data_IF_635530408351
#
_entry.id   IF_635530408351
#
_cell.length_a   1.000
_cell.length_b   1.000
_cell.length_c   1.000
_cell.angle_alpha   90.00
_cell.angle_beta   90.00
_cell.angle_gamma   90.00
#
_symmetry.space_group_name_H-M   'P 1'
#
loop_
_entity.id
_entity.type
_entity.pdbx_description
1 polymer ?
#
# COMPACT_ATOMS: atom_id res chain seq x y z
N UNK A 1 -3.92 -17.96 15.86
CA UNK A 1 -4.20 -16.50 16.51
C UNK A 1 -3.77 -16.81 18.18
N UNK A 2 -2.82 -16.38 18.86
CA UNK A 2 -2.33 -15.99 20.00
C UNK A 2 -2.38 -14.73 20.96
N UNK A 3 -4.02 -14.47 21.30
CA UNK A 3 -4.46 -13.60 21.79
C UNK A 3 -3.43 -12.67 22.84
N UNK A 4 -3.00 -13.70 23.87
CA UNK A 4 -2.30 -13.24 24.53
C UNK A 4 -0.28 -12.63 23.89
N UNK A 5 -0.29 -12.93 23.28
CA UNK A 5 1.07 -12.90 22.37
C UNK A 5 0.63 -11.35 21.48
N UNK A 6 -0.24 -11.49 21.10
CA UNK A 6 -0.75 -10.06 20.50
C UNK A 6 -0.79 -8.75 21.46
N UNK A 7 -1.86 -9.37 22.41
CA UNK A 7 -1.57 -8.01 23.70
C UNK A 7 -0.46 -7.49 24.65
N UNK A 8 0.63 -8.45 24.42
CA UNK A 8 2.03 -8.31 24.89
C UNK A 8 2.25 -7.55 24.07
N UNK A 9 2.64 -7.73 22.87
CA UNK A 9 3.39 -6.94 21.68
C UNK A 9 2.67 -5.95 21.60
N UNK A 10 1.28 -5.51 21.67
CA UNK A 10 0.45 -3.82 21.69
C UNK A 10 0.95 -3.31 23.07
N UNK A 11 1.36 -3.91 24.18
CA UNK A 11 1.67 -3.51 25.30
C UNK A 11 2.99 -2.60 25.61
N UNK A 12 3.72 -3.74 24.93
CA UNK A 12 5.34 -3.54 25.10
C UNK A 12 6.00 -2.50 24.23
N UNK A 13 6.91 -1.42 25.09
CA UNK A 13 6.88 -0.21 24.25
C UNK A 13 9.02 -0.99 23.40
N UNK A 14 8.38 -1.52 22.37
CA UNK A 14 9.37 -2.03 21.19
C UNK A 14 10.01 -0.71 20.37
N UNK A 15 10.93 -0.79 20.04
CA UNK A 15 11.30 0.39 18.86
C UNK A 15 10.65 -0.07 18.17
N UNK A 16 9.93 0.80 17.11
CA UNK A 16 9.35 0.58 15.56
C UNK A 16 9.62 -0.08 14.92
N UNK A 17 11.15 -0.02 14.75
CA UNK A 17 12.45 -0.56 13.95
C UNK A 17 12.63 -1.96 13.63
N UNK A 18 12.69 -1.81 15.20
CA UNK A 18 13.22 -3.23 16.01
C UNK A 18 12.13 -4.25 15.99
N UNK A 19 10.60 -3.61 16.55
CA UNK A 19 9.97 -4.46 15.76
C UNK A 19 9.21 -5.09 14.31
N UNK A 20 9.54 -3.65 13.19
CA UNK A 20 9.55 -3.80 12.64
C UNK A 20 10.76 -4.85 11.42
N UNK A 21 11.81 -4.71 12.09
CA UNK A 21 12.44 -5.95 11.53
C UNK A 21 12.22 -7.21 11.62
N UNK A 22 11.68 -7.69 12.99
CA UNK A 22 11.33 -9.03 13.11
C UNK A 22 10.06 -9.31 12.59
N UNK A 23 9.29 -8.46 11.95
CA UNK A 23 8.02 -8.95 11.86
C UNK A 23 7.98 -8.73 10.23
N UNK A 24 8.94 -8.04 9.44
CA UNK A 24 9.64 -8.45 8.11
C UNK A 24 10.46 -9.85 7.87
N UNK A 25 11.55 -10.12 8.90
CA UNK A 25 11.95 -11.67 8.82
C UNK A 25 11.33 -12.41 8.90
N UNK A 26 10.58 -12.46 9.72
CA UNK A 26 9.31 -13.67 9.72
C UNK A 26 8.49 -13.77 8.34
N UNK A 27 7.94 -12.38 7.69
CA UNK A 27 7.06 -13.11 6.37
C UNK A 27 8.50 -13.05 5.57
N UNK A 28 9.59 -12.77 5.29
CA UNK A 28 10.49 -13.56 4.59
C UNK A 28 10.65 -14.88 4.62
N UNK A 29 10.87 -15.42 6.10
CA UNK A 29 11.16 -16.99 6.29
C UNK A 29 9.23 -17.57 5.64
N UNK A 30 8.46 -17.28 5.79
CA UNK A 30 6.83 -17.93 5.67
C UNK A 30 6.91 -17.28 3.90
N UNK A 31 7.02 -16.20 3.22
CA UNK A 31 6.45 -15.77 2.18
C UNK A 31 7.54 -15.60 1.23
N UNK A 32 8.94 -15.37 1.50
CA UNK A 32 9.75 -15.29 0.60
C UNK A 32 10.42 -14.04 0.35
N UNK A 33 10.55 -13.15 -1.15
CA UNK A 33 10.99 -11.42 -1.26
C UNK A 33 9.48 -11.30 -1.93
N UNK A 34 8.78 -12.37 -2.63
CA UNK A 34 7.75 -11.64 -3.66
C UNK A 34 6.67 -11.06 -2.89
N UNK A 35 6.41 -9.92 -3.57
CA UNK A 35 5.21 -8.68 -2.87
C UNK A 35 3.83 -8.91 -4.60
N UNK A 36 3.42 -9.17 -3.98
CA UNK A 36 1.90 -9.49 -4.57
C UNK A 36 1.49 -7.77 -5.11
N UNK A 37 0.86 -7.29 -5.81
CA UNK A 37 0.77 -5.63 -6.17
C UNK A 37 -0.84 -5.98 -6.84
N UNK A 38 -1.90 -6.00 -6.71
CA UNK A 38 -2.90 -5.77 -7.29
C UNK A 38 -3.21 -4.30 -7.58
N UNK A 39 -3.48 -4.10 -8.90
CA UNK A 39 -4.03 -3.26 -9.60
C UNK A 39 -5.37 -2.91 -10.26
N UNK A 40 -6.18 -3.60 -9.60
CA UNK A 40 -7.56 -3.79 -9.07
C UNK A 40 -7.59 -3.82 -7.72
N UNK A 41 -9.13 -3.19 -7.18
CA UNK A 41 -9.22 -3.74 -5.07
C UNK A 41 -9.57 -5.13 -5.11
N UNK A 42 -9.00 -5.87 -4.83
CA UNK A 42 -9.64 -7.32 -4.25
C UNK A 42 -10.76 -7.45 -4.14
N UNK A 43 -11.65 -8.44 -4.24
CA UNK A 43 -13.19 -8.94 -3.41
C UNK A 43 -12.53 -9.41 -1.92
N UNK A 44 -13.55 -9.80 -1.00
CA UNK A 44 -13.40 -10.65 -0.39
C UNK A 44 -12.86 -11.99 -0.44
N UNK A 45 -11.50 -11.79 -0.24
CA UNK A 45 -10.96 -13.11 -0.39
C UNK A 45 -10.17 -13.63 1.36
N UNK A 46 -10.58 -13.11 2.73
CA UNK A 46 -10.23 -13.36 3.74
C UNK A 46 -8.63 -12.85 3.84
N UNK A 47 -8.29 -12.19 2.63
CA UNK A 47 -6.70 -11.61 3.21
C UNK A 47 -6.84 -10.14 4.13
N UNK A 48 -6.18 -10.43 5.58
CA UNK A 48 -6.42 -9.16 6.27
C UNK A 48 -5.37 -8.10 5.56
N UNK A 49 -6.57 -6.97 5.08
CA UNK A 49 -5.91 -5.26 4.39
C UNK A 49 -6.37 -4.77 5.51
N UNK A 50 -5.01 -3.84 5.84
CA UNK A 50 -4.79 -2.34 6.34
C UNK A 50 -4.92 -1.43 5.51
N UNK A 51 -6.01 -0.35 6.17
CA UNK A 51 -6.19 0.61 4.93
C UNK A 51 -6.62 2.13 6.10
N UNK A 52 -7.18 2.83 5.98
CA UNK A 52 -7.38 4.27 6.48
C UNK A 52 -8.29 3.77 7.85
N UNK A 53 -8.43 2.84 8.46
CA UNK A 53 -9.10 2.22 9.78
C UNK A 53 -8.33 2.28 10.77
N UNK A 54 -7.30 1.94 10.23
CA UNK A 54 -5.79 1.72 10.90
C UNK A 54 -4.86 2.73 11.28
N UNK A 55 -5.16 4.00 10.59
CA UNK A 55 -5.19 5.13 10.92
C UNK A 55 -5.32 5.63 12.19
N UNK A 56 -4.70 6.05 12.85
CA UNK A 56 -5.32 6.52 14.05
C UNK A 56 -5.97 7.89 13.93
N UNK A 57 -7.19 8.57 14.83
CA UNK A 57 -7.55 9.83 14.23
C UNK A 57 -6.54 11.05 13.95
N UNK A 58 -5.31 11.00 14.44
CA UNK A 58 -4.29 11.80 14.12
C UNK A 58 -3.24 11.48 13.23
N UNK A 59 -3.64 10.53 12.33
CA UNK A 59 -2.48 9.78 11.30
C UNK A 59 -1.30 9.32 11.61
N UNK A 60 -1.13 8.58 13.00
CA UNK A 60 -0.01 8.16 13.31
C UNK A 60 0.19 6.93 12.30
N UNK A 61 1.24 7.03 11.56
CA UNK A 61 1.99 6.05 11.11
C UNK A 61 2.51 5.03 11.58
N UNK A 62 2.99 4.85 13.23
CA UNK A 62 3.61 4.70 13.98
C UNK A 62 2.33 3.32 14.36
N UNK A 63 1.30 4.08 14.76
CA UNK A 63 0.21 2.80 15.31
C UNK A 63 -0.19 1.95 14.06
N UNK A 64 -0.57 2.36 13.03
CA UNK A 64 -0.61 1.69 11.90
C UNK A 64 0.72 0.51 11.59
N UNK A 65 1.72 0.86 11.60
CA UNK A 65 2.60 0.24 11.09
C UNK A 65 2.86 -0.77 12.53
N UNK A 66 2.91 -0.32 13.82
CA UNK A 66 2.55 -1.60 14.67
C UNK A 66 1.77 -2.25 15.09
N UNK A 67 0.19 -1.81 14.04
CA UNK A 67 -0.84 -3.16 14.21
C UNK A 67 -0.46 -4.26 12.50
N UNK A 68 0.35 -3.95 11.89
CA UNK A 68 1.13 -4.56 10.88
C UNK A 68 1.95 -5.43 11.60
N UNK A 69 2.58 -5.12 12.12
CA UNK A 69 4.17 -6.14 12.59
C UNK A 69 3.34 -6.98 13.69
N UNK A 70 2.44 -6.96 14.71
CA UNK A 70 1.43 -7.31 15.61
C UNK A 70 0.56 -8.55 15.00
N UNK A 71 0.37 -7.94 13.70
CA UNK A 71 -0.82 -9.29 12.91
C UNK A 71 0.13 -9.97 12.13
N UNK A 72 1.40 -9.84 12.01
CA UNK A 72 2.43 -10.92 11.71
C UNK A 72 3.36 -11.47 12.63
N UNK A 73 3.26 -11.05 13.39
CA UNK A 73 4.02 -11.55 14.38
C UNK A 73 3.38 -13.17 15.19
N UNK A 74 1.76 -12.25 16.11
CA UNK A 74 0.97 -12.88 16.07
C UNK A 74 -0.29 -13.84 15.70
N UNK A 75 0.08 -13.32 14.19
CA UNK A 75 -1.43 -14.26 13.35
C UNK A 75 -1.07 -15.71 13.58
N UNK A 76 -1.44 -16.06 12.28
CA UNK A 76 -1.62 -17.71 11.58
C UNK A 76 -0.26 -17.66 10.58
N UNK A 77 0.52 -18.95 10.67
CA UNK A 77 1.86 -18.95 9.93
C UNK A 77 1.57 -18.63 8.32
N UNK A 78 2.08 -17.82 7.75
CA UNK A 78 2.17 -17.71 6.31
C UNK A 78 0.86 -16.78 6.00
N UNK A 79 0.03 -16.18 7.13
CA UNK A 79 -1.46 -15.15 6.41
C UNK A 79 -0.71 -14.39 5.76
N UNK A 80 -1.25 -13.65 4.72
CA UNK A 80 -1.45 -12.83 3.65
C UNK A 80 -1.70 -11.73 4.58
N UNK A 81 -1.26 -10.31 4.92
CA UNK A 81 -1.49 -9.39 5.17
C UNK A 81 -1.08 -8.12 4.15
N UNK A 82 -2.10 -7.44 3.92
CA UNK A 82 -2.37 -6.42 2.22
C UNK A 82 -2.72 -5.07 2.93
N UNK A 83 -2.03 -4.05 2.12
CA UNK A 83 -1.97 -2.65 2.70
C UNK A 83 -2.18 -2.11 1.33
N UNK A 84 -3.34 -1.08 1.49
CA UNK A 84 -4.40 -0.37 0.47
C UNK A 84 -3.32 1.09 0.51
N UNK A 85 -2.89 1.30 -0.50
CA UNK A 85 -1.74 2.44 -0.29
C UNK A 85 -2.47 3.86 -1.35
N UNK A 86 -3.55 3.25 -2.02
CA UNK A 86 -4.96 4.81 -2.26
C UNK A 86 -5.33 5.18 -0.65
N UNK A 87 -5.76 4.28 -0.09
CA UNK A 87 -6.22 4.90 1.52
C UNK A 87 -5.41 5.43 2.22
N UNK A 88 -4.11 5.21 2.48
CA UNK A 88 -2.69 5.12 3.38
C UNK A 88 -1.47 6.14 2.45
N UNK A 89 -1.94 5.93 1.42
CA UNK A 89 -0.55 7.23 0.23
C UNK A 89 0.54 6.26 0.42
N UNK A 90 1.29 6.13 -0.51
CA UNK A 90 2.42 5.59 -1.19
C UNK A 90 3.66 5.53 -0.10
N UNK A 91 3.88 6.15 0.55
CA UNK A 91 5.73 6.13 1.45
C UNK A 91 5.22 5.18 2.61
N UNK A 92 3.85 5.50 3.13
CA UNK A 92 3.49 4.85 4.08
C UNK A 92 3.33 3.11 3.64
N UNK A 93 2.80 2.72 2.90
CA UNK A 93 2.60 1.43 2.34
C UNK A 93 4.41 0.97 1.64
N UNK A 94 4.95 1.66 1.05
CA UNK A 94 6.18 1.41 0.89
C UNK A 94 6.82 0.62 2.49
N UNK A 95 6.97 1.70 3.22
CA UNK A 95 7.42 1.43 4.57
C UNK A 95 6.97 -0.25 5.10
N UNK A 96 5.32 0.22 4.94
CA UNK A 96 4.74 -0.95 5.67
C UNK A 96 5.54 -2.35 4.80
N UNK A 97 5.90 -2.29 3.84
CA UNK A 97 6.54 -3.85 3.48
C UNK A 97 7.38 -4.28 4.02
N UNK A 98 8.67 -3.39 4.77
CA UNK A 98 9.28 -3.38 5.35
C UNK A 98 8.77 -3.58 7.16
N UNK A 99 8.02 -4.10 7.47
CA UNK A 99 7.36 -4.03 8.47
C UNK A 99 6.17 -5.14 8.77
N UNK A 100 6.04 -6.39 7.42
CA UNK A 100 5.69 -7.65 7.17
C UNK A 100 5.03 -7.58 6.83
N UNK A 101 4.39 -6.37 5.79
CA UNK A 101 3.10 -6.27 4.51
C UNK A 101 3.64 -7.72 3.19
N UNK A 102 3.22 -7.89 2.59
CA UNK A 102 3.55 -8.63 1.35
C UNK A 102 2.67 -8.82 0.47
N UNK A 103 1.54 -8.10 0.48
CA UNK A 103 0.30 -7.68 -0.87
C UNK A 103 0.21 -6.07 -0.68
N UNK A 104 0.21 -5.45 -1.73
CA UNK A 104 -0.03 -4.29 -1.82
C UNK A 104 -1.35 -4.11 -3.07
N UNK A 105 -2.38 -2.72 -2.93
CA UNK A 105 -3.50 -2.73 -3.56
C UNK A 105 -2.83 -1.13 -3.77
N UNK A 106 -3.19 -1.15 -5.27
CA UNK A 106 -2.50 0.60 -5.35
C UNK A 106 -3.78 0.46 -6.78
N UNK A 107 -4.62 1.04 -6.93
CA UNK A 107 -5.49 0.95 -8.27
C UNK A 107 -5.36 1.62 -9.04
N UNK A 108 -4.68 0.98 -10.71
CA UNK A 108 -4.37 1.92 -10.89
C UNK A 108 -5.63 2.37 -12.48
N UNK A 109 -6.16 4.14 -12.52
CA UNK A 109 -7.28 4.58 -13.23
C UNK A 109 -6.70 3.88 -14.64
N UNK A 110 -7.52 3.02 -15.27
CA UNK A 110 -7.60 2.60 -16.79
C UNK A 110 -8.29 3.94 -17.33
N UNK A 111 -7.53 4.52 -17.64
CA UNK A 111 -8.33 5.68 -18.97
C UNK A 111 -8.46 4.79 -20.07
N UNK A 112 -9.94 4.67 -20.36
CA UNK A 112 -9.91 3.96 -21.73
C UNK A 112 -9.89 5.22 -22.80
N UNK A 113 -9.55 4.88 -23.96
CA UNK A 113 -9.40 5.87 -25.16
C UNK A 113 -10.34 6.58 -25.68
N UNK A 114 -12.04 6.61 -24.44
CA UNK A 114 -12.97 7.48 -24.66
C UNK A 114 -12.91 8.91 -24.17
N UNK A 115 -11.93 9.08 -23.17
CA UNK A 115 -12.05 10.82 -22.56
C UNK A 115 -11.18 11.61 -23.60
N UNK A 116 -11.36 11.92 -24.93
CA UNK A 116 -10.70 12.69 -25.62
C UNK A 116 -12.09 13.06 -26.21
N UNK A 117 -13.10 13.24 -25.96
CA UNK A 117 -14.36 14.29 -26.21
C UNK A 117 -15.46 14.58 -24.69
N UNK A 118 -14.81 16.10 -24.29
CA UNK A 118 -15.59 16.25 -23.43
C UNK A 118 -14.45 17.71 -22.68
N UNK A 119 -15.06 18.64 -23.25
CA UNK A 119 -14.59 19.96 -22.28
C UNK A 119 -15.42 20.12 -20.86
N UNK A 120 -14.31 20.74 -19.68
CA UNK A 120 -15.03 20.70 -18.56
C UNK A 120 -14.20 19.51 -17.80
N UNK A 121 -13.54 18.93 -17.59
CA UNK A 121 -12.46 18.10 -16.49
C UNK A 121 -12.32 19.35 -15.42
N UNK A 122 -13.44 19.37 -14.34
CA UNK A 122 -13.48 19.86 -13.08
C UNK A 122 -11.96 19.45 -12.14
N UNK A 123 -11.66 20.19 -11.66
CA UNK A 123 -10.64 20.29 -10.74
C UNK A 123 -9.28 19.50 -9.88
N UNK A 124 -9.91 18.34 -9.82
CA UNK A 124 -9.38 16.99 -9.29
C UNK A 124 -8.55 16.16 -10.22
N UNK A 125 -7.29 16.17 -10.30
CA UNK A 125 -6.76 15.54 -11.51
C UNK A 125 -6.09 14.32 -10.44
N UNK A 126 -6.64 13.46 -10.41
CA UNK A 126 -6.05 12.07 -9.64
C UNK A 126 -5.13 11.92 -10.26
N UNK A 127 -4.44 11.18 -9.40
CA UNK A 127 -3.02 11.02 -9.20
C UNK A 127 -2.72 9.17 -10.11
N UNK A 128 -2.56 8.81 -10.74
CA UNK A 128 -2.41 7.39 -11.90
C UNK A 128 -0.97 7.23 -11.36
N UNK A 129 -0.54 6.23 -10.73
CA UNK A 129 0.76 5.54 -10.70
C UNK A 129 0.59 4.60 -11.63
N UNK A 130 1.85 4.62 -12.62
CA UNK A 130 2.10 3.29 -13.37
C UNK A 130 2.57 2.40 -12.59
N UNK A 131 2.77 1.11 -13.19
CA UNK A 131 2.86 -0.46 -13.04
C UNK A 131 4.46 -0.52 -12.62
N UNK A 132 5.38 0.42 -13.34
CA UNK A 132 6.59 0.78 -13.53
C UNK A 132 7.25 1.48 -11.86
N UNK A 133 6.12 2.28 -11.72
CA UNK A 133 6.38 3.22 -10.18
C UNK A 133 6.57 2.48 -9.06
N UNK A 134 5.31 1.66 -9.40
CA UNK A 134 4.49 1.01 -8.23
C UNK A 134 6.18 -0.46 -7.69
N UNK A 135 6.69 -1.06 -9.11
CA UNK A 135 7.50 -2.10 -9.01
C UNK A 135 8.66 -1.27 -8.29
N UNK A 136 9.73 0.05 -8.81
CA UNK A 136 10.53 0.48 -8.77
C UNK A 136 10.47 0.24 -6.89
N UNK A 137 8.88 1.12 -6.10
CA UNK A 137 9.05 1.15 -5.07
C UNK A 137 9.64 0.06 -4.37
N UNK A 138 9.07 -1.22 -4.66
CA UNK A 138 8.56 -2.65 -4.08
C UNK A 138 10.46 -2.90 -3.93
N UNK A 139 11.03 -2.57 -5.36
CA UNK A 139 12.15 -3.05 -5.11
C UNK A 139 13.25 -1.98 -4.46
N UNK A 140 12.88 -0.85 -4.09
CA UNK A 140 13.61 0.32 -3.36
C UNK A 140 13.30 -0.61 -1.51
N UNK A 141 12.46 -1.10 -1.82
CA UNK A 141 12.00 -2.02 -0.60
C UNK A 141 13.18 -3.64 -0.46
N UNK A 142 13.95 -3.61 -1.48
CA UNK A 142 14.59 -4.85 -1.62
C UNK A 142 13.67 -6.52 -1.91
N UNK A 143 12.71 -6.01 -2.60
CA UNK A 143 11.63 -7.02 -3.07
C UNK A 143 11.25 -7.59 -4.07
N UNK A 144 10.39 -8.33 -4.56
CA UNK A 144 10.36 -8.78 -6.09
C UNK A 144 8.76 -8.49 -6.39
N UNK A 145 8.42 -7.80 -7.19
CA UNK A 145 7.16 -7.18 -7.04
C UNK A 145 6.49 -8.06 -8.49
N UNK A 146 5.37 -8.70 -8.61
CA UNK A 146 4.38 -9.80 -9.00
C UNK A 146 2.96 -8.86 -8.99
N UNK A 147 2.57 -8.83 -10.67
CA UNK A 147 1.53 -8.28 -10.47
C UNK A 147 0.52 -9.09 -10.88
N UNK A 148 -0.81 -8.84 -9.78
CA UNK A 148 -1.83 -9.67 -9.59
C UNK A 148 -3.39 -9.32 -10.05
N UNK A 149 -3.70 -9.56 -11.42
CA UNK A 149 -5.07 -9.65 -11.97
C UNK A 149 -6.11 -10.09 -11.73
N UNK A 150 -7.32 -9.25 -11.71
CA UNK A 150 -8.65 -10.41 -11.36
C UNK A 150 -9.24 -9.86 -12.93
N UNK A 151 -8.95 -11.01 -13.72
CA UNK A 151 -9.49 -11.33 -14.77
C UNK A 151 -11.36 -12.69 -14.88
N UNK A 152 -12.17 -11.65 -15.00
CA UNK A 152 -13.18 -12.95 -15.11
C UNK A 152 -13.65 -13.95 -14.22
N UNK A 153 -13.01 -13.49 -12.69
CA UNK A 153 -13.29 -13.97 -11.43
C UNK A 153 -11.89 -15.18 -11.32
N UNK A 154 -10.81 -15.22 -12.02
CA UNK A 154 -9.41 -15.50 -11.85
C UNK A 154 -8.52 -14.57 -11.69
N UNK A 155 -7.35 -15.38 -10.54
CA UNK A 155 -6.93 -14.37 -10.10
C UNK A 155 -5.52 -14.89 -11.20
N UNK A 156 -4.95 -13.81 -11.79
CA UNK A 156 -3.89 -14.40 -12.78
C UNK A 156 -2.27 -13.44 -12.14
N UNK A 157 -1.44 -14.53 -11.87
CA UNK A 157 -0.16 -13.55 -11.20
C UNK A 157 0.55 -13.43 -12.53
N UNK A 158 1.45 -12.27 -13.06
CA UNK A 158 2.50 -12.13 -13.99
C UNK A 158 3.62 -11.53 -13.62
N UNK A 159 4.59 -11.39 -14.42
CA UNK A 159 5.68 -10.61 -14.23
C UNK A 159 5.06 -8.92 -14.43
N UNK A 160 5.89 -8.02 -14.14
CA UNK A 160 5.58 -6.47 -13.92
C UNK A 160 6.00 -6.30 -15.69
N UNK A 161 5.20 -5.33 -16.04
CA UNK A 161 5.52 -5.06 -17.70
C UNK A 161 6.57 -3.52 -17.02
N UNK A 162 7.44 -3.57 -17.36
CA UNK A 162 8.72 -2.56 -17.02
C UNK A 162 8.69 -1.91 -18.56
N UNK A 163 8.49 -2.02 -19.45
CA UNK A 163 8.83 -1.99 -21.05
C UNK A 163 8.09 -0.69 -21.37
N UNK A 164 6.64 -1.23 -20.98
CA UNK A 164 5.57 -0.11 -21.03
C UNK A 164 6.34 1.72 -20.18
N UNK A 165 6.85 2.56 -21.28
CA UNK A 165 6.30 3.72 -21.14
C UNK A 165 5.43 5.12 -20.81
N UNK A 166 4.07 3.94 -21.00
CA UNK A 166 2.83 5.08 -20.51
C UNK A 166 2.89 5.83 -19.74
N UNK A 167 2.72 6.39 -19.82
CA UNK A 167 2.61 7.87 -18.61
C UNK A 167 1.26 8.24 -18.24
N UNK A 168 1.11 8.19 -16.78
CA UNK A 168 -0.12 8.53 -16.18
C UNK A 168 0.43 9.57 -15.50
N UNK A 169 -0.36 10.36 -14.26
CA UNK A 169 0.24 11.42 -13.85
C UNK A 169 -0.51 11.50 -12.28
N UNK A 170 0.33 11.78 -11.00
CA UNK A 170 -0.03 11.60 -9.66
C UNK A 170 0.57 12.99 -9.04
N UNK A 171 -0.06 13.66 -8.54
CA UNK A 171 -0.53 14.72 -7.92
C UNK A 171 0.48 14.43 -6.04
N UNK A 172 1.18 15.53 -5.71
CA UNK A 172 2.10 15.09 -4.62
C UNK A 172 1.12 15.81 -3.71
N UNK A 173 0.79 15.50 -2.29
CA UNK A 173 -0.13 16.27 -1.18
C UNK A 173 1.03 17.51 -0.30
N UNK A 174 0.73 18.59 -0.32
CA UNK A 174 1.52 19.40 0.53
C UNK A 174 1.27 20.98 0.21
N UNK A 175 0.80 21.66 -0.93
CA UNK A 175 0.91 22.73 -2.23
C UNK A 175 -0.39 23.86 -1.41
N UNK A 176 -1.47 23.19 -1.22
CA UNK A 176 -2.64 23.24 -0.68
C UNK A 176 -2.57 25.15 0.71
N UNK A 177 -1.97 24.41 1.09
CA UNK A 177 -1.67 25.45 2.51
C UNK A 177 -1.04 26.66 2.22
N UNK A 178 -0.66 26.62 1.20
CA UNK A 178 0.25 27.96 0.84
C UNK A 178 -1.00 29.29 -0.13
N UNK A 179 -1.66 28.24 -1.20
CA UNK A 179 -2.77 29.38 -1.45
C UNK A 179 -3.98 29.80 -1.36
N UNK A 180 -3.97 28.94 -0.26
CA UNK A 180 -5.42 29.67 0.81
C UNK A 180 -5.13 31.07 1.96
N UNK A 181 -3.76 31.12 2.04
CA UNK A 181 -3.50 32.56 2.80
C UNK A 181 -2.74 33.80 1.85
N UNK A 182 -2.86 33.14 0.85
CA UNK A 182 -2.89 34.78 -0.09
C UNK A 182 -3.93 35.22 -0.74
N UNK A 183 -5.54 34.46 -0.51
CA UNK A 183 -6.10 34.86 -1.19
C UNK A 183 -7.51 35.63 0.12
N UNK A 184 -6.85 35.18 1.17
CA UNK A 184 -7.68 35.75 2.40
C UNK A 184 -7.38 37.20 2.92
N UNK A 185 -6.53 37.68 2.38
CA UNK A 185 -5.71 39.68 2.57
C UNK A 185 -5.86 40.38 1.68
N UNK A 186 -6.70 40.26 0.12
CA UNK A 186 -7.08 41.26 -0.76
C UNK A 186 -8.28 41.73 -0.38
#
# INVERSE_FOLDING_TARGET
>A
MSTLLARALERADLDPLVLGALADRLREAERGDVVRVHLDRPGDDGVRTFGRAELDAAGDGRSFLRAICVARLAGDKGAALRVDAEAIGLPLAQVALAHGADELVAPIARLSLEVFGGDEASANEKAVLRERELCTLVRCAGRTPRIVEHRGGVVVEREPDTTSRATRRFRAPGREVAAEREAGDA
#
